data_IF_135932718831
#
_entry.id   IF_135932718831
#
_cell.length_a   1.000
_cell.length_b   1.000
_cell.length_c   1.000
_cell.angle_alpha   90.00
_cell.angle_beta   90.00
_cell.angle_gamma   90.00
#
_symmetry.space_group_name_H-M   'P 1'
#
loop_
_entity.id
_entity.type
_entity.pdbx_description
1 polymer ?
#
# COMPACT_ATOMS: atom_id res chain seq x y z
N UNK A 1 -21.68 -16.39 -2.07
CA UNK A 1 -21.22 -16.93 -0.66
C UNK A 1 -21.36 -15.90 0.48
N UNK A 2 -20.78 -14.48 0.31
CA UNK A 2 -20.92 -13.33 1.52
C UNK A 2 -22.16 -13.05 1.16
N UNK A 3 -23.23 -12.65 0.39
CA UNK A 3 -24.29 -12.31 0.43
C UNK A 3 -25.45 -13.07 0.42
N UNK A 4 -25.16 -14.70 0.25
CA UNK A 4 -26.09 -15.01 0.49
C UNK A 4 -25.82 -16.07 2.08
N UNK A 5 -24.94 -15.76 2.70
CA UNK A 5 -24.74 -16.03 4.10
C UNK A 5 -24.94 -14.74 4.85
N UNK A 6 -25.54 -13.69 4.11
CA UNK A 6 -25.85 -12.59 4.74
C UNK A 6 -24.61 -11.35 5.74
N UNK A 7 -23.66 -11.99 5.22
CA UNK A 7 -22.22 -10.55 5.70
C UNK A 7 -21.74 -9.83 4.76
N UNK A 8 -22.56 -8.74 5.46
CA UNK A 8 -22.71 -7.08 4.57
C UNK A 8 -21.49 -7.00 4.22
N UNK A 9 -20.50 -6.46 6.02
CA UNK A 9 -19.11 -6.05 5.61
C UNK A 9 -18.52 -6.67 4.50
N UNK A 10 -18.07 -8.09 4.37
CA UNK A 10 -17.25 -8.98 3.68
C UNK A 10 -17.68 -8.58 2.37
N UNK A 11 -18.94 -8.43 2.19
CA UNK A 11 -19.80 -8.05 0.81
C UNK A 11 -18.90 -6.95 0.16
N UNK A 12 -18.76 -6.04 1.18
CA UNK A 12 -18.97 -4.52 0.62
C UNK A 12 -17.15 -4.53 0.32
N UNK A 13 -16.47 -4.96 1.02
CA UNK A 13 -14.76 -5.05 0.93
C UNK A 13 -15.04 -5.90 -0.09
N UNK A 14 -15.31 -7.18 -0.64
CA UNK A 14 -15.64 -7.44 -1.73
C UNK A 14 -15.45 -6.94 -3.32
N UNK A 15 -16.11 -6.50 -3.17
CA UNK A 15 -16.73 -4.62 -4.42
C UNK A 15 -15.91 -4.45 -4.28
N UNK A 16 -14.61 -3.51 -3.38
CA UNK A 16 -13.67 -2.35 -3.08
C UNK A 16 -12.64 -3.63 -4.24
N UNK A 17 -12.49 -4.61 -3.28
CA UNK A 17 -11.53 -5.58 -4.24
C UNK A 17 -11.62 -5.80 -5.67
N UNK A 18 -12.54 -5.92 -6.27
CA UNK A 18 -13.14 -6.42 -7.13
C UNK A 18 -13.33 -5.16 -8.15
N UNK A 19 -13.30 -3.87 -7.60
CA UNK A 19 -13.04 -2.72 -8.00
C UNK A 19 -11.02 -2.41 -8.54
N UNK A 20 -10.77 -2.48 -7.58
CA UNK A 20 -9.40 -2.99 -7.65
C UNK A 20 -8.24 -3.93 -8.86
N UNK A 21 -9.07 -4.87 -9.16
CA UNK A 21 -8.70 -5.93 -10.32
C UNK A 21 -9.70 -5.08 -11.52
N UNK A 22 -10.49 -4.75 -11.40
CA UNK A 22 -11.34 -4.27 -12.57
C UNK A 22 -10.78 -3.17 -13.31
N UNK A 23 -10.01 -1.66 -12.20
CA UNK A 23 -9.07 -0.88 -12.53
C UNK A 23 -7.86 -1.08 -13.00
N UNK A 24 -6.85 -2.35 -12.33
CA UNK A 24 -5.47 -3.18 -13.27
C UNK A 24 -6.15 -3.84 -14.57
N UNK A 25 -7.09 -4.02 -14.62
CA UNK A 25 -7.45 -4.65 -16.03
C UNK A 25 -7.59 -3.30 -17.14
N UNK A 26 -7.75 -2.10 -16.51
CA UNK A 26 -8.31 -0.82 -17.26
C UNK A 26 -9.83 -0.57 -17.52
N UNK A 27 -10.62 -1.69 -16.70
CA UNK A 27 -11.99 -1.78 -16.86
C UNK A 27 -12.37 -0.49 -15.83
N UNK A 28 -12.43 0.89 -16.12
CA UNK A 28 -12.23 1.99 -15.60
C UNK A 28 -13.61 2.31 -14.72
N UNK A 29 -15.00 2.00 -15.73
CA UNK A 29 -16.22 2.20 -15.99
C UNK A 29 -16.76 1.35 -14.85
N UNK A 30 -16.57 -0.23 -15.13
CA UNK A 30 -16.89 -1.30 -14.10
C UNK A 30 -16.49 -0.66 -13.20
N UNK A 31 -15.03 -0.76 -12.74
CA UNK A 31 -14.79 -0.42 -11.51
C UNK A 31 -14.99 1.09 -10.61
N UNK A 32 -15.23 1.98 -11.59
CA UNK A 32 -16.09 2.83 -10.47
C UNK A 32 -16.79 2.29 -9.77
N UNK A 33 -18.02 1.58 -10.69
CA UNK A 33 -19.80 1.24 -10.15
C UNK A 33 -19.22 0.48 -9.09
N UNK A 34 -18.19 -0.62 -8.56
CA UNK A 34 -17.88 -1.46 -7.66
C UNK A 34 -17.67 -0.87 -6.57
N UNK A 35 -16.69 0.49 -7.10
CA UNK A 35 -15.98 1.09 -5.39
C UNK A 35 -17.56 2.28 -5.02
N UNK A 36 -18.69 2.48 -5.57
CA UNK A 36 -19.65 3.29 -5.86
C UNK A 36 -20.63 2.59 -5.23
N UNK A 37 -21.07 1.20 -5.43
CA UNK A 37 -21.73 0.05 -4.63
C UNK A 37 -21.02 -0.24 -3.04
N UNK A 38 -19.20 -0.16 -3.18
CA UNK A 38 -18.85 -0.70 -1.96
C UNK A 38 -19.04 0.74 -1.07
N UNK A 39 -18.93 1.90 -1.53
CA UNK A 39 -18.76 3.10 -0.84
C UNK A 39 -20.45 2.95 -0.31
N UNK A 40 -21.53 3.16 -0.61
CA UNK A 40 -23.02 2.58 -0.31
C UNK A 40 -22.93 1.90 1.25
N UNK A 41 -22.79 0.13 0.83
CA UNK A 41 -22.77 -0.30 1.74
C UNK A 41 -21.76 0.09 2.56
N UNK A 42 -20.55 0.52 2.68
CA UNK A 42 -20.07 1.16 3.98
C UNK A 42 -20.57 2.30 4.78
N UNK A 43 -21.17 3.03 4.09
CA UNK A 43 -22.22 4.15 4.37
C UNK A 43 -23.40 3.80 5.33
N UNK A 44 -23.45 2.55 4.84
CA UNK A 44 -25.07 2.40 5.93
C UNK A 44 -24.22 1.41 6.76
N UNK A 45 -23.18 1.06 6.77
CA UNK A 45 -22.52 -0.18 7.69
C UNK A 45 -21.90 1.14 8.96
N UNK A 46 -22.08 2.26 8.51
CA UNK A 46 -21.05 2.81 9.23
C UNK A 46 -19.32 3.06 9.19
N UNK A 47 -18.78 2.05 8.22
CA UNK A 47 -17.83 1.77 8.37
C UNK A 47 -16.96 3.37 7.74
N UNK A 48 -17.06 4.00 8.76
CA UNK A 48 -15.57 5.23 7.53
C UNK A 48 -14.38 4.80 7.56
N UNK A 49 -13.48 3.25 8.00
CA UNK A 49 -12.33 3.28 7.19
C UNK A 49 -12.62 2.35 5.59
N UNK A 50 -13.61 2.02 5.61
CA UNK A 50 -14.21 0.95 4.30
C UNK A 50 -14.89 2.22 3.38
N UNK A 51 -15.39 3.44 3.78
CA UNK A 51 -15.71 4.26 3.32
C UNK A 51 -14.32 4.75 2.48
N UNK A 52 -13.46 5.21 3.38
CA UNK A 52 -12.15 5.73 2.63
C UNK A 52 -11.34 4.65 1.75
N UNK A 53 -11.34 3.33 2.17
CA UNK A 53 -10.68 2.75 1.24
C UNK A 53 -11.35 3.05 -0.66
N UNK A 54 -12.83 2.68 -0.52
CA UNK A 54 -13.31 2.86 -1.53
C UNK A 54 -13.57 4.27 -2.38
N UNK A 55 -13.90 5.32 -1.75
CA UNK A 55 -13.44 6.56 -1.78
C UNK A 55 -11.78 6.55 -2.72
N UNK A 56 -10.63 6.22 -1.99
CA UNK A 56 -9.76 6.73 -2.28
C UNK A 56 -9.48 5.59 -3.65
N UNK A 57 -10.42 4.16 -4.04
CA UNK A 57 -10.21 3.46 -5.10
C UNK A 57 -10.86 4.17 -6.01
N UNK A 58 -12.01 5.25 -5.91
CA UNK A 58 -12.63 6.14 -7.17
C UNK A 58 -12.18 6.89 -7.44
N UNK A 59 -10.67 7.84 -6.07
CA UNK A 59 -9.88 8.86 -6.89
C UNK A 59 -8.80 7.88 -7.97
N UNK A 60 -8.03 7.02 -7.63
CA UNK A 60 -7.46 6.19 -8.76
C UNK A 60 -8.30 6.22 -9.82
N UNK A 61 -9.55 5.63 -9.80
CA UNK A 61 -10.05 5.60 -11.33
C UNK A 61 -10.56 6.47 -11.86
N UNK A 62 -10.77 7.48 -11.17
CA UNK A 62 -11.18 9.14 -11.90
C UNK A 62 -9.65 9.34 -12.52
N UNK A 63 -9.15 9.21 -11.96
CA UNK A 63 -7.47 9.61 -12.61
C UNK A 63 -7.34 9.09 -13.98
N UNK A 64 -7.54 7.97 -14.18
CA UNK A 64 -7.73 7.06 -15.13
C UNK A 64 -8.18 7.29 -16.31
N UNK A 65 -9.84 7.45 -15.84
CA UNK A 65 -10.82 8.40 -16.61
C UNK A 65 -10.42 9.44 -17.31
N UNK A 66 -9.69 10.31 -16.39
CA UNK A 66 -9.40 11.38 -17.29
C UNK A 66 -8.07 11.69 -17.96
N UNK A 67 -7.53 10.84 -18.01
CA UNK A 67 -6.57 10.18 -19.04
C UNK A 67 -6.65 9.83 -20.72
N UNK A 68 -7.86 9.28 -19.72
CA UNK A 68 -8.62 8.69 -21.30
C UNK A 68 -9.81 9.74 -21.71
N UNK A 69 -9.65 11.63 -21.40
CA UNK A 69 -10.75 11.72 -21.84
C UNK A 69 -11.84 12.11 -21.55
N UNK A 70 -12.47 10.83 -20.53
CA UNK A 70 -13.45 10.72 -20.27
C UNK A 70 -14.15 11.73 -19.28
N UNK A 71 -13.51 12.53 -19.03
CA UNK A 71 -14.20 13.16 -17.64
C UNK A 71 -13.62 14.54 -17.88
N UNK A 72 -14.20 15.70 -16.88
CA UNK A 72 -13.75 16.62 -16.74
C UNK A 72 -12.15 16.55 -15.62
N UNK A 73 -11.54 17.71 -15.57
CA UNK A 73 -10.59 17.66 -13.84
C UNK A 73 -11.62 17.96 -12.97
N UNK A 74 -12.21 18.77 -12.95
CA UNK A 74 -13.40 19.00 -12.06
C UNK A 74 -13.53 17.60 -10.63
N UNK A 75 -13.77 17.26 -11.33
CA UNK A 75 -14.24 15.69 -10.69
C UNK A 75 -13.25 15.00 -9.69
N UNK A 76 -11.88 14.94 -10.34
CA UNK A 76 -10.82 14.21 -9.95
C UNK A 76 -10.24 15.34 -8.70
N UNK A 77 -10.40 16.32 -8.69
CA UNK A 77 -9.67 17.59 -7.32
C UNK A 77 -11.13 17.42 -6.51
N UNK A 78 -12.05 17.37 -6.53
CA UNK A 78 -13.17 17.01 -5.39
C UNK A 78 -12.81 15.78 -5.00
N UNK A 79 -12.97 15.17 -5.70
CA UNK A 79 -12.82 13.50 -4.95
C UNK A 79 -11.89 13.10 -4.15
N UNK A 80 -10.41 13.81 -4.78
CA UNK A 80 -8.88 13.74 -3.63
C UNK A 80 -9.11 15.06 -2.42
N UNK A 81 -9.94 15.71 -2.64
CA UNK A 81 -9.77 16.64 -1.46
C UNK A 81 -10.66 15.81 -0.44
N UNK A 82 -12.10 15.45 -0.35
CA UNK A 82 -12.49 14.47 0.09
C UNK A 82 -11.96 12.97 0.40
N UNK A 83 -10.90 12.66 -0.09
CA UNK A 83 -9.96 11.71 0.42
C UNK A 83 -8.97 11.96 1.50
N UNK A 84 -8.98 13.37 1.44
CA UNK A 84 -8.20 14.12 2.43
C UNK A 84 -8.59 14.58 3.43
N UNK A 85 -9.76 14.90 3.53
CA UNK A 85 -10.29 15.58 4.74
C UNK A 85 -10.58 14.32 5.45
N UNK A 86 -11.61 12.88 4.99
CA UNK A 86 -11.91 11.60 5.48
C UNK A 86 -10.61 11.31 6.19
N UNK A 87 -9.38 11.22 5.40
CA UNK A 87 -8.06 10.26 5.97
C UNK A 87 -7.51 11.60 6.60
N UNK A 88 -7.52 12.31 6.78
CA UNK A 88 -6.63 13.44 7.89
C UNK A 88 -7.75 13.24 9.16
N UNK A 89 -8.90 12.54 9.33
CA UNK A 89 -10.11 12.91 10.55
C UNK A 89 -9.90 11.04 10.97
N UNK A 90 -9.27 10.56 10.72
CA UNK A 90 -8.89 8.78 10.36
C UNK A 90 -7.03 8.65 10.93
N UNK A 91 -6.56 9.91 10.83
CA UNK A 91 -5.08 9.35 10.54
C UNK A 91 -4.13 8.70 9.86
N UNK A 92 -4.93 8.19 8.64
CA UNK A 92 -4.54 7.40 7.32
C UNK A 92 -3.49 8.05 6.80
N UNK A 93 -2.55 8.62 7.51
CA UNK A 93 -1.09 9.32 6.75
C UNK A 93 -1.06 9.15 5.14
N UNK A 94 -1.03 7.25 5.50
CA UNK A 94 0.04 7.03 3.65
C UNK A 94 -1.16 6.99 2.61
N UNK A 95 -2.35 6.87 3.05
CA UNK A 95 -3.90 7.39 2.07
C UNK A 95 -3.82 9.00 1.06
N UNK A 96 -3.44 9.67 2.79
CA UNK A 96 -3.14 11.31 2.46
C UNK A 96 -1.97 11.53 1.74
N UNK A 97 -0.99 11.16 2.04
CA UNK A 97 -0.08 11.23 1.15
C UNK A 97 -0.19 10.77 -0.37
N UNK A 98 -0.65 9.87 -0.75
CA UNK A 98 -1.09 9.32 -1.64
C UNK A 98 -2.15 10.34 -2.78
N UNK A 99 -3.18 10.91 -1.95
CA UNK A 99 -4.08 11.75 -2.62
C UNK A 99 -3.26 13.33 -2.95
N UNK A 100 -2.42 13.52 -1.99
CA UNK A 100 -1.41 15.25 -2.27
C UNK A 100 -1.25 14.92 -3.27
N UNK A 101 0.31 13.74 -3.28
CA UNK A 101 0.76 13.26 -4.98
C UNK A 101 -0.16 13.50 -5.78
N UNK A 102 -1.39 12.67 -5.74
CA UNK A 102 -2.37 12.54 -7.14
C UNK A 102 -3.00 14.62 -7.78
N UNK A 103 -3.20 15.26 -6.34
CA UNK A 103 -3.29 16.53 -6.57
C UNK A 103 -2.43 17.26 -7.27
N UNK A 104 -1.43 16.72 -6.26
CA UNK A 104 0.35 17.55 -7.20
C UNK A 104 0.00 17.53 -8.82
N UNK A 105 -0.09 15.85 -9.33
CA UNK A 105 -0.10 16.03 -10.73
C UNK A 105 -1.20 16.61 -11.76
N UNK A 106 -2.68 17.03 -10.36
CA UNK A 106 -3.44 17.02 -11.41
C UNK A 106 -3.67 18.86 -11.48
N UNK A 107 -2.71 19.50 -10.53
CA UNK A 107 -2.87 20.84 -10.55
C UNK A 107 -1.68 21.29 -11.51
N UNK A 108 -0.76 20.40 -11.61
CA UNK A 108 0.75 20.20 -12.78
C UNK A 108 -0.30 19.98 -14.23
N UNK A 109 -0.95 19.95 -14.20
CA UNK A 109 -1.79 19.63 -15.62
C UNK A 109 -2.54 20.89 -15.91
N UNK A 110 -3.08 21.20 -14.98
CA UNK A 110 -3.82 22.09 -14.89
C UNK A 110 -2.83 23.63 -15.38
N UNK A 111 -1.97 23.63 -15.35
CA UNK A 111 -0.25 24.87 -14.79
C UNK A 111 -0.96 25.64 -13.58
N UNK A 112 -1.10 25.01 -12.74
CA UNK A 112 -1.47 25.73 -11.14
C UNK A 112 -0.15 25.18 -10.77
N UNK A 113 0.95 26.02 -10.61
CA UNK A 113 2.16 25.36 -10.09
C UNK A 113 2.29 25.99 -8.81
N UNK A 114 1.40 26.70 -8.05
CA UNK A 114 1.46 27.33 -6.73
C UNK A 114 0.72 26.23 -6.14
N UNK A 115 -0.29 25.47 -6.34
CA UNK A 115 -0.96 24.84 -5.76
C UNK A 115 -0.55 23.30 -6.06
N UNK A 116 0.22 22.91 -6.73
CA UNK A 116 1.06 22.07 -7.00
C UNK A 116 2.32 22.13 -6.55
N UNK A 117 2.73 23.07 -6.20
CA UNK A 117 4.02 23.28 -5.05
C UNK A 117 3.56 22.70 -3.73
N UNK A 118 2.59 23.30 -3.05
CA UNK A 118 1.50 23.40 -1.99
C UNK A 118 1.90 21.73 -1.83
N UNK A 119 0.54 20.98 -2.55
CA UNK A 119 0.49 19.55 -2.72
C UNK A 119 1.42 18.70 -2.29
N UNK A 120 2.45 18.97 -3.17
CA UNK A 120 3.95 18.41 -3.25
C UNK A 120 4.89 18.23 -2.15
N UNK A 121 4.60 19.80 -1.22
CA UNK A 121 5.29 20.06 0.19
C UNK A 121 4.27 19.12 1.14
N UNK A 122 3.22 19.34 1.20
CA UNK A 122 2.32 18.72 2.29
C UNK A 122 2.66 17.14 1.94
N UNK A 123 2.56 16.44 0.52
CA UNK A 123 3.01 14.79 0.31
C UNK A 123 4.60 14.62 1.09
N UNK A 124 5.65 15.39 1.19
CA UNK A 124 6.57 15.16 1.84
C UNK A 124 6.64 15.21 3.42
N UNK A 125 5.89 16.48 3.80
CA UNK A 125 6.03 16.42 4.93
C UNK A 125 5.44 15.08 5.91
N UNK A 126 3.96 14.20 5.19
CA UNK A 126 3.68 13.15 5.66
C UNK A 126 4.73 12.08 4.95
N UNK A 127 5.32 12.47 4.41
CA UNK A 127 6.51 11.02 3.81
C UNK A 127 7.54 11.04 5.05
N UNK A 128 8.23 12.37 5.50
CA UNK A 128 8.78 12.59 6.83
C UNK A 128 8.43 12.06 8.40
N UNK A 129 6.97 12.46 8.36
CA UNK A 129 6.42 11.98 9.27
C UNK A 129 6.17 10.23 9.61
N UNK A 130 6.15 9.69 8.48
CA UNK A 130 5.88 8.34 8.55
C UNK A 130 7.63 7.64 8.21
N UNK A 131 8.60 8.04 8.37
CA UNK A 131 9.77 7.74 8.50
C UNK A 131 10.29 7.00 7.07
N UNK A 132 9.30 7.25 5.95
CA UNK A 132 8.91 6.24 4.21
C UNK A 132 10.70 6.47 4.07
N UNK A 133 11.77 6.51 4.74
CA UNK A 133 13.00 6.25 3.95
C UNK A 133 13.92 5.28 4.21
N UNK A 134 14.59 4.65 3.36
CA UNK A 134 15.93 3.77 3.30
C UNK A 134 16.76 4.25 4.96
N UNK A 135 17.31 3.46 5.73
CA UNK A 135 17.87 3.71 6.64
C UNK A 135 19.45 3.47 6.78
N UNK A 136 19.43 3.39 5.28
CA UNK A 136 21.50 2.80 4.99
C UNK A 136 21.56 4.07 3.55
N UNK A 137 20.61 4.46 2.85
CA UNK A 137 21.34 5.53 1.76
C UNK A 137 20.75 6.36 2.25
N UNK A 138 19.13 6.75 2.75
CA UNK A 138 18.26 7.97 3.31
C UNK A 138 18.01 8.47 1.86
N UNK A 139 17.57 7.43 1.23
CA UNK A 139 16.57 8.18 0.50
C UNK A 139 15.12 7.37 0.35
N UNK A 140 14.09 8.13 -0.56
CA UNK A 140 12.57 8.03 0.04
C UNK A 140 12.13 6.47 -0.63
N UNK A 141 11.18 5.57 0.01
CA UNK A 141 10.57 4.59 -0.85
C UNK A 141 10.06 4.76 -2.15
N UNK A 142 10.06 3.71 -3.17
CA UNK A 142 9.20 3.85 -3.99
C UNK A 142 9.33 5.02 -5.19
N UNK A 143 10.60 5.79 -5.11
CA UNK A 143 11.06 7.24 -5.65
C UNK A 143 11.49 6.27 -7.04
N UNK A 144 12.42 5.27 -7.14
CA UNK A 144 12.87 4.61 -8.45
C UNK A 144 12.18 3.10 -8.75
N UNK A 145 11.99 3.14 -9.93
CA UNK A 145 11.70 2.58 -10.41
C UNK A 145 12.72 0.94 -10.33
N UNK A 146 12.49 -0.25 -10.01
CA UNK A 146 13.47 -1.45 -9.47
C UNK A 146 13.98 -1.32 -8.13
N UNK A 147 13.59 -0.54 -7.26
CA UNK A 147 14.08 -0.40 -5.64
C UNK A 147 13.31 -1.04 -4.91
N UNK A 148 13.25 -2.69 -5.20
CA UNK A 148 11.92 -3.40 -4.13
C UNK A 148 12.75 -3.28 -2.77
N UNK A 149 11.71 -3.62 -2.20
CA UNK A 149 12.28 -3.62 -0.16
C UNK A 149 12.29 -5.02 -0.07
N UNK A 150 13.24 -4.86 1.15
CA UNK A 150 13.27 -6.27 1.53
C UNK A 150 13.64 -5.59 3.30
N UNK A 151 13.01 -6.84 3.66
CA UNK A 151 13.68 -6.43 5.38
C UNK A 151 14.37 -7.71 6.12
N UNK A 152 15.07 -7.03 6.85
CA UNK A 152 16.10 -7.61 7.60
C UNK A 152 15.54 -8.81 8.40
N UNK A 153 16.06 -9.66 8.98
CA UNK A 153 15.38 -10.73 10.26
C UNK A 153 15.01 -9.72 11.65
N UNK A 154 15.48 -8.19 11.78
CA UNK A 154 14.57 -7.55 12.45
C UNK A 154 13.58 -6.94 12.53
N UNK A 155 13.30 -7.34 11.17
CA UNK A 155 11.70 -6.71 10.72
C UNK A 155 12.02 -5.22 9.92
N UNK A 156 13.09 -4.62 9.92
CA UNK A 156 13.52 -3.10 9.53
C UNK A 156 13.31 -3.55 8.10
N UNK A 157 12.60 -2.10 7.19
CA UNK A 157 12.56 -2.36 5.43
C UNK A 157 13.48 -1.43 5.10
N UNK A 158 14.46 -1.75 4.03
CA UNK A 158 15.19 -1.05 3.64
C UNK A 158 15.00 -1.50 1.94
N UNK A 159 15.68 -0.44 1.02
CA UNK A 159 15.98 -0.91 -0.53
C UNK A 159 16.41 -2.53 -0.63
N UNK A 160 16.24 -3.38 -1.20
CA UNK A 160 16.80 -4.70 -1.71
C UNK A 160 18.66 -4.44 -1.91
N UNK A 161 18.45 -3.28 -2.87
CA UNK A 161 20.11 -3.01 -3.27
C UNK A 161 20.84 -2.80 -1.93
N UNK A 162 20.44 -2.08 -0.91
CA UNK A 162 20.69 -1.53 0.46
C UNK A 162 21.19 -2.75 1.11
N UNK A 163 20.47 -3.66 1.32
CA UNK A 163 20.24 -4.95 2.33
C UNK A 163 21.82 -5.58 2.09
N UNK A 164 21.32 -5.96 0.19
CA UNK A 164 22.51 -6.53 -0.32
C UNK A 164 23.82 -6.14 -0.05
N UNK A 165 24.09 -5.29 -0.43
CA UNK A 165 25.22 -4.32 -0.01
C UNK A 165 25.61 -4.47 1.20
N UNK A 166 24.54 -4.11 2.18
CA UNK A 166 25.37 -4.40 3.67
C UNK A 166 25.12 -5.41 4.13
N UNK A 167 24.89 -6.41 3.49
CA UNK A 167 25.43 -7.98 3.39
C UNK A 167 26.56 -8.54 3.01
N UNK A 168 26.85 -7.94 1.95
CA UNK A 168 28.10 -8.03 1.13
C UNK A 168 29.54 -7.26 1.19
N UNK A 169 28.88 -6.53 2.19
CA UNK A 169 30.45 -5.72 2.94
C UNK A 169 31.08 -6.18 3.69
N UNK A 170 30.68 -7.65 4.54
CA UNK A 170 31.27 -8.40 5.41
C UNK A 170 32.55 -9.14 4.77
N UNK A 171 33.61 -8.33 4.99
CA UNK A 171 35.19 -8.45 4.95
C UNK A 171 35.42 -10.15 6.31
N UNK A 172 36.12 -10.86 5.13
CA UNK A 172 36.05 -12.18 6.18
C UNK A 172 36.36 -12.32 7.69
N UNK A 173 36.99 -11.21 8.12
CA UNK A 173 38.10 -11.17 9.27
C UNK A 173 37.40 -10.31 10.70
N UNK A 174 36.24 -9.58 10.53
CA UNK A 174 35.96 -9.37 11.67
C UNK A 174 34.81 -7.79 12.05
N UNK A 175 33.78 -7.43 11.19
CA UNK A 175 32.46 -6.91 11.52
C UNK A 175 31.24 -7.59 11.12
N UNK A 176 30.55 -7.31 12.61
CA UNK A 176 29.47 -7.86 12.61
C UNK A 176 28.45 -7.36 11.81
N UNK A 177 27.77 -7.70 11.03
CA UNK A 177 26.10 -7.01 10.11
C UNK A 177 25.74 -6.43 11.12
N UNK A 178 25.55 -5.09 11.41
CA UNK A 178 24.16 -4.42 12.04
C UNK A 178 23.37 -3.94 11.24
N UNK A 179 21.93 -3.90 11.95
CA UNK A 179 20.90 -3.23 11.21
C UNK A 179 21.29 -1.84 11.57
N UNK A 180 21.17 -0.91 10.66
CA UNK A 180 21.46 0.66 10.89
C UNK A 180 20.12 1.16 11.91
N UNK A 181 19.28 0.41 11.63
CA UNK A 181 17.79 1.31 12.73
C UNK A 181 17.92 0.63 14.34
N UNK A 182 18.26 -0.49 14.54
CA UNK A 182 18.02 -1.43 15.66
C UNK A 182 19.40 -1.75 16.13
N UNK A 183 20.34 -1.74 15.29
CA UNK A 183 21.61 -2.48 15.88
C UNK A 183 21.87 -3.86 16.58
N UNK A 184 21.00 -4.68 15.83
CA UNK A 184 20.95 -5.76 15.82
C UNK A 184 21.68 -6.65 15.17
N UNK A 185 22.56 -7.56 15.20
CA UNK A 185 23.21 -8.35 14.62
C UNK A 185 22.37 -9.09 13.83
N UNK A 186 22.64 -9.35 12.48
CA UNK A 186 22.68 -9.73 11.39
C UNK A 186 23.20 -11.07 10.89
N UNK A 187 22.58 -12.20 11.98
CA UNK A 187 23.41 -13.52 11.93
C UNK A 187 23.30 -14.71 11.23
N UNK A 188 21.70 -14.16 10.66
CA UNK A 188 21.68 -15.20 9.49
C UNK A 188 20.94 -14.73 8.20
N UNK A 189 20.93 -15.60 7.02
CA UNK A 189 20.69 -15.37 5.45
C UNK A 189 18.62 -15.20 5.63
N UNK A 190 18.14 -15.62 6.66
CA UNK A 190 16.46 -15.94 6.84
C UNK A 190 16.33 -14.23 6.51
N UNK A 191 16.32 -13.69 5.32
CA UNK A 191 15.47 -12.57 4.89
C UNK A 191 14.28 -13.04 4.79
N UNK A 192 13.30 -12.23 4.89
CA UNK A 192 11.44 -12.33 5.26
C UNK A 192 11.62 -12.66 3.71
N UNK A 193 11.36 -13.80 2.94
CA UNK A 193 11.17 -14.02 1.80
C UNK A 193 10.22 -13.32 1.02
N UNK A 194 10.26 -12.13 0.44
CA UNK A 194 9.08 -10.68 -0.17
C UNK A 194 8.76 -11.68 -1.57
N UNK A 195 7.20 -11.85 -1.89
CA UNK A 195 6.40 -12.60 -2.85
C UNK A 195 7.17 -12.44 -3.98
N UNK A 196 7.87 -11.71 -4.12
CA UNK A 196 8.83 -11.73 -5.76
C UNK A 196 9.78 -12.29 -5.74
N UNK A 197 10.61 -12.81 -4.97
CA UNK A 197 11.62 -14.45 -5.10
C UNK A 197 10.96 -15.53 -4.78
N UNK A 198 9.70 -15.79 -4.25
CA UNK A 198 8.84 -17.07 -3.93
C UNK A 198 8.28 -17.28 -5.93
N UNK A 199 8.05 -15.93 -6.30
CA UNK A 199 7.42 -15.88 -8.13
C UNK A 199 8.91 -16.49 -9.04
N UNK A 200 10.09 -16.25 -8.59
CA UNK A 200 11.53 -16.90 -9.19
C UNK A 200 11.86 -17.86 -8.76
N UNK A 201 11.41 -18.51 -7.49
CA UNK A 201 11.44 -20.08 -7.38
C UNK A 201 10.14 -21.02 -7.62
N UNK A 202 9.73 -20.00 -8.20
CA UNK A 202 8.11 -20.79 -9.28
C UNK A 202 8.41 -21.64 -10.47
N UNK A 203 10.01 -21.16 -11.36
CA UNK A 203 10.46 -21.37 -12.32
C UNK A 203 10.87 -22.81 -12.52
N UNK A 204 11.03 -23.20 -11.03
CA UNK A 204 12.07 -24.52 -10.89
C UNK A 204 11.07 -25.83 -10.66
N UNK A 205 10.19 -25.81 -10.61
CA UNK A 205 9.07 -26.79 -10.14
C UNK A 205 9.12 -27.38 -8.80
N UNK A 206 10.08 -26.75 -8.07
CA UNK A 206 9.76 -26.70 -6.14
C UNK A 206 8.94 -26.18 -5.43
N UNK A 207 7.75 -26.62 -5.52
CA UNK A 207 7.07 -25.77 -3.95
C UNK A 207 7.48 -25.64 -2.82
N UNK A 208 7.65 -24.64 -2.33
CA UNK A 208 8.20 -24.35 -0.90
C UNK A 208 7.43 -24.68 -0.32
N UNK A 209 7.50 -25.70 0.88
CA UNK A 209 6.70 -26.19 1.84
C UNK A 209 6.92 -24.92 3.12
N UNK A 210 5.31 -24.41 2.97
CA UNK A 210 4.99 -23.63 4.45
C UNK A 210 5.26 -24.18 5.15
N UNK A 211 5.29 -23.90 6.79
CA UNK A 211 5.45 -24.48 7.92
C UNK A 211 3.28 -24.31 7.99
N UNK A 212 2.65 -25.57 8.04
CA UNK A 212 1.11 -25.37 8.39
C UNK A 212 0.86 -24.58 9.76
N UNK A 213 0.21 -23.46 9.35
CA UNK A 213 -0.50 -23.03 10.42
C UNK A 213 -1.19 -23.97 11.72
N UNK A 214 -0.56 -24.44 12.79
CA UNK A 214 -1.41 -25.19 13.32
C UNK A 214 -2.30 -24.00 14.23
N UNK A 215 -3.66 -24.28 14.28
CA UNK A 215 -4.33 -23.07 15.30
C UNK A 215 -4.17 -24.03 16.85
N UNK A 216 -3.41 -22.87 18.07
CA UNK A 216 -3.57 -23.56 19.13
C UNK A 216 -5.13 -23.83 19.73
N UNK A 217 -5.43 -25.09 20.58
CA UNK A 217 -7.01 -25.12 20.50
C UNK A 217 -7.72 -24.31 21.33
N UNK A 218 -8.77 -23.78 21.40
CA UNK A 218 -9.60 -22.94 21.87
C UNK A 218 -9.70 -23.76 23.46
N UNK A 219 -10.27 -22.93 24.23
CA UNK A 219 -10.31 -23.21 25.60
C UNK A 219 -11.74 -23.46 26.49
N UNK A 220 -13.01 -23.62 25.60
CA UNK A 220 -14.05 -23.73 25.85
C UNK A 220 -14.74 -25.42 25.12
N UNK A 221 -13.72 -26.47 25.25
CA UNK A 221 -14.30 -27.44 24.71
C UNK A 221 -13.41 -28.42 26.41
N UNK A 222 -14.27 -27.82 27.24
CA UNK A 222 -14.14 -28.85 28.43
C UNK A 222 -15.45 -29.51 28.95
N UNK A 223 -15.54 -30.47 28.78
CA UNK A 223 -16.96 -30.94 29.16
C UNK A 223 -17.13 -30.85 31.10
N UNK A 224 -18.04 -30.52 31.61
CA UNK A 224 -18.29 -31.24 32.49
C UNK A 224 -19.50 -32.38 32.62
#
# INVERSE_FOLDING_TARGET
MALTAGDRPTHARCLGILGDIQRQCLDVQRAYKRYEASMQLMMMLEDRHGQLIALNGMAKTLGLMRRQSKICDCRPLEINNKVIDLASSLGCKLIMRSAHLRLMELYRVLSDDENSGLQERLANCLTEEMELVCGVCHERYGDQGGNSLDALPCSHIFHAKCVRDLMATGDRKKKKRICPDCRKSLNSRLMLICYDELKAAYGDGRTPTFPRYQPSPSSDDQPL
#
